data_IF_152738619247
#
_entry.id   IF_152738619247
#
_cell.length_a   1.000
_cell.length_b   1.000
_cell.length_c   1.000
_cell.angle_alpha   90.00
_cell.angle_beta   90.00
_cell.angle_gamma   90.00
#
_symmetry.space_group_name_H-M   'P 1'
#
loop_
_entity.id
_entity.type
_entity.pdbx_description
1 polymer ?
#
# COMPACT_ATOMS: atom_id res chain seq x y z
N UNK A 1 3.64 10.88 -14.10
CA UNK A 1 1.88 11.18 -13.94
C UNK A 1 1.56 12.81 -13.58
N UNK A 2 -0.15 13.36 -13.93
CA UNK A 2 0.24 14.14 -14.10
C UNK A 2 0.05 14.87 -12.30
N UNK A 3 -0.70 14.69 -11.31
CA UNK A 3 -0.58 14.61 -9.89
C UNK A 3 0.66 13.88 -8.95
N UNK A 4 1.24 14.72 -7.91
CA UNK A 4 1.80 14.37 -7.41
C UNK A 4 1.73 13.32 -6.41
N UNK A 5 2.25 12.19 -6.32
CA UNK A 5 2.16 10.79 -5.47
C UNK A 5 1.62 10.92 -4.27
N UNK A 6 0.15 11.35 -3.55
CA UNK A 6 -0.18 11.22 -2.27
C UNK A 6 0.45 9.97 -1.35
N UNK A 7 1.19 10.07 -0.38
CA UNK A 7 1.41 8.71 0.92
C UNK A 7 0.84 9.22 2.31
N UNK A 8 0.05 8.85 2.54
CA UNK A 8 -0.99 8.60 3.98
C UNK A 8 -0.32 6.91 4.94
N UNK A 9 -0.35 7.66 5.84
CA UNK A 9 -0.05 6.62 7.41
C UNK A 9 -0.89 6.40 8.16
N UNK A 10 -1.25 5.75 8.76
CA UNK A 10 -2.48 5.60 9.27
C UNK A 10 -2.20 4.53 10.80
N UNK A 11 -2.18 5.50 12.14
CA UNK A 11 -1.84 4.32 13.20
C UNK A 11 -0.35 3.58 13.03
N UNK A 12 0.37 3.86 11.91
CA UNK A 12 1.86 3.17 11.63
C UNK A 12 3.14 4.39 11.77
N UNK A 13 3.85 3.95 12.25
CA UNK A 13 5.03 4.99 12.04
C UNK A 13 6.14 5.06 10.88
N UNK A 14 5.87 6.30 9.80
CA UNK A 14 6.57 5.70 8.32
C UNK A 14 7.98 5.97 9.01
N UNK A 15 8.67 5.55 8.72
CA UNK A 15 10.33 4.90 8.67
C UNK A 15 10.75 5.37 7.06
N UNK A 16 11.70 5.76 6.69
CA UNK A 16 12.34 6.45 5.79
C UNK A 16 12.66 4.22 4.70
N UNK A 17 13.02 3.73 5.26
CA UNK A 17 12.69 2.57 4.51
C UNK A 17 11.69 2.12 3.75
N UNK A 18 10.01 2.45 4.73
CA UNK A 18 9.03 2.21 3.88
C UNK A 18 8.97 3.61 3.26
N UNK A 19 9.33 4.36 3.44
CA UNK A 19 9.00 6.12 2.00
C UNK A 19 9.56 5.24 0.79
N UNK A 20 10.94 5.18 1.10
CA UNK A 20 11.78 4.54 -0.25
C UNK A 20 10.70 3.40 -1.10
N UNK A 21 10.61 1.93 -0.31
CA UNK A 21 9.94 1.45 -0.86
C UNK A 21 8.70 1.44 -1.85
N UNK A 22 7.89 2.43 -0.59
CA UNK A 22 7.31 3.18 -1.32
C UNK A 22 7.17 3.96 -2.84
N UNK A 23 8.17 5.28 -2.67
CA UNK A 23 8.70 5.81 -4.16
C UNK A 23 9.28 4.71 -5.27
N UNK A 24 9.65 3.64 -4.97
CA UNK A 24 10.53 2.30 -5.89
C UNK A 24 9.22 2.32 -6.73
N UNK A 25 8.15 1.54 -5.50
CA UNK A 25 7.18 0.93 -6.25
C UNK A 25 6.34 2.28 -7.39
N UNK A 26 6.21 3.46 -7.19
CA UNK A 26 5.23 4.54 -7.67
C UNK A 26 6.26 4.58 -8.72
N UNK A 27 7.40 4.60 -9.22
CA UNK A 27 8.41 4.69 -9.93
C UNK A 27 8.31 3.88 -11.34
N UNK A 28 8.18 2.09 -10.97
CA UNK A 28 8.09 0.78 -11.06
C UNK A 28 6.68 0.81 -11.85
N UNK A 29 5.74 1.88 -11.11
CA UNK A 29 4.31 2.01 -11.84
C UNK A 29 4.14 2.57 -12.97
N UNK A 30 4.90 3.43 -12.84
CA UNK A 30 4.94 4.80 -14.08
C UNK A 30 5.83 4.39 -15.38
N UNK A 31 6.59 2.88 -15.12
CA UNK A 31 7.70 2.46 -16.17
C UNK A 31 6.41 1.64 -16.87
N UNK A 32 5.93 0.70 -16.10
CA UNK A 32 4.47 0.13 -16.48
C UNK A 32 3.46 0.93 -17.37
N UNK A 33 3.18 1.77 -16.77
CA UNK A 33 2.04 1.82 -17.26
C UNK A 33 2.16 3.79 -16.94
N UNK A 34 2.53 4.36 -18.41
CA UNK A 34 3.28 6.42 -18.26
C UNK A 34 1.68 6.47 -18.61
N UNK A 35 0.46 6.40 -18.23
CA UNK A 35 -0.80 7.18 -18.36
C UNK A 35 -1.47 7.32 -17.21
N UNK A 36 -0.27 7.22 -15.89
CA UNK A 36 -1.01 7.30 -14.72
C UNK A 36 -1.54 8.67 -14.30
N UNK A 37 -3.24 9.18 -13.94
CA UNK A 37 -2.90 9.81 -13.76
C UNK A 37 -2.80 10.63 -12.10
N UNK A 38 -2.95 9.97 -11.34
CA UNK A 38 -2.72 9.65 -9.83
C UNK A 38 -2.63 8.89 -9.16
N UNK A 39 -1.89 8.77 -8.30
CA UNK A 39 -1.56 7.70 -7.19
C UNK A 39 -1.39 7.77 -5.85
N UNK A 40 -2.12 6.75 -4.88
CA UNK A 40 -2.43 7.07 -3.66
C UNK A 40 -2.61 6.06 -3.17
N UNK A 41 -1.09 6.03 -1.86
CA UNK A 41 -0.92 5.56 -1.11
C UNK A 41 -1.24 5.11 0.12
N UNK A 42 -1.91 4.35 0.83
CA UNK A 42 -2.66 4.29 1.92
C UNK A 42 -1.66 3.28 2.57
N UNK A 43 -1.04 3.50 4.16
CA UNK A 43 -0.70 2.11 4.77
C UNK A 43 -1.20 2.41 6.38
N UNK A 44 -2.23 1.49 6.82
CA UNK A 44 -2.57 1.18 7.61
C UNK A 44 -1.82 0.27 8.76
N UNK A 45 -1.81 0.18 9.98
CA UNK A 45 -1.45 -1.01 11.38
C UNK A 45 -2.79 -0.96 11.66
N UNK A 46 -3.32 -2.63 11.03
CA UNK A 46 -3.98 -2.98 11.88
C UNK A 46 -4.37 -3.30 13.53
N UNK A 47 -3.21 -4.20 14.17
CA UNK A 47 -3.20 -4.17 15.12
C UNK A 47 -1.86 -3.75 15.99
N UNK A 48 -2.12 -2.76 16.40
CA UNK A 48 -0.73 -2.02 17.41
C UNK A 48 -0.82 -2.64 18.49
N UNK A 49 0.00 -4.00 18.80
CA UNK A 49 -0.04 -4.34 19.99
C UNK A 49 0.72 -6.26 19.99
N UNK A 50 0.34 -6.78 18.92
CA UNK A 50 0.84 -8.63 18.64
C UNK A 50 2.10 -8.85 18.24
N UNK A 51 3.39 -8.93 18.83
CA UNK A 51 4.60 -8.68 18.50
C UNK A 51 4.82 -9.71 17.69
N UNK A 52 3.77 -10.67 16.96
CA UNK A 52 3.36 -11.79 16.50
C UNK A 52 2.71 -11.04 14.75
N UNK A 53 3.33 -10.86 13.88
CA UNK A 53 3.11 -10.22 12.84
C UNK A 53 2.41 -8.83 12.58
N UNK A 54 3.20 -8.10 12.63
CA UNK A 54 3.00 -6.66 12.19
C UNK A 54 2.48 -6.75 10.56
N UNK A 55 1.06 -7.15 10.50
CA UNK A 55 0.09 -6.99 9.53
C UNK A 55 -0.56 -5.57 9.46
N UNK A 56 0.70 -5.11 8.05
CA UNK A 56 0.46 -3.65 7.50
C UNK A 56 -0.53 -3.78 6.47
N UNK A 57 -1.98 -3.14 6.72
CA UNK A 57 -2.90 -3.32 5.37
C UNK A 57 -2.42 -1.96 4.45
N UNK A 58 -1.69 -2.46 3.09
CA UNK A 58 -1.54 -1.48 2.13
C UNK A 58 -2.75 -1.55 1.03
N UNK A 59 -3.06 -0.23 0.94
CA UNK A 59 -4.40 0.12 -0.04
C UNK A 59 -3.40 1.60 -1.02
N UNK A 60 -3.53 0.90 -2.48
CA UNK A 60 -3.05 1.44 -3.31
C UNK A 60 -3.86 1.81 -4.20
N UNK A 61 -4.26 2.81 -4.42
CA UNK A 61 -5.45 3.92 -5.23
C UNK A 61 -4.57 4.27 -6.73
N UNK A 62 -4.54 3.85 -7.88
CA UNK A 62 -4.09 4.42 -8.82
C UNK A 62 -5.44 4.89 -10.02
N UNK A 63 -5.62 6.36 -10.29
CA UNK A 63 -6.26 7.01 -11.16
C UNK A 63 -5.44 6.80 -12.46
N UNK A 64 -6.24 6.53 -13.57
CA UNK A 64 -5.71 6.81 -15.07
C UNK A 64 -6.74 7.35 -16.05
N UNK A 65 -6.90 7.97 -17.27
CA UNK A 65 -7.61 8.20 -17.98
C UNK A 65 -9.33 7.21 -18.14
N UNK A 66 -10.32 7.51 -17.47
CA UNK A 66 -11.31 6.58 -17.38
C UNK A 66 -11.67 5.64 -16.51
N UNK A 67 -10.76 5.07 -15.99
CA UNK A 67 -10.71 4.35 -15.05
C UNK A 67 -9.92 4.76 -13.36
N UNK A 68 -10.43 3.88 -12.46
CA UNK A 68 -9.64 3.74 -11.14
C UNK A 68 -9.61 2.53 -11.07
N UNK A 69 -8.28 2.12 -10.29
CA UNK A 69 -7.51 1.34 -9.74
C UNK A 69 -7.28 0.72 -8.55
N UNK A 70 -8.49 -0.23 -7.80
CA UNK A 70 -7.89 -0.01 -6.17
C UNK A 70 -6.97 -1.48 -6.07
N UNK A 71 -6.11 -1.65 -5.68
CA UNK A 71 -5.35 -2.19 -4.54
C UNK A 71 -5.40 -2.16 -3.47
N UNK A 72 -5.90 -3.51 -2.82
CA UNK A 72 -6.20 -3.44 -1.44
C UNK A 72 -5.55 -4.98 -1.06
N UNK A 73 -4.27 -5.04 -0.49
CA UNK A 73 -3.22 -6.20 0.50
C UNK A 73 -4.00 -5.83 1.66
N UNK A 74 -4.47 -6.38 1.89
CA UNK A 74 -4.91 -7.06 3.64
C UNK A 74 -3.93 -8.34 3.59
N UNK A 75 -2.84 -8.36 4.65
CA UNK A 75 -2.10 -10.08 4.68
C UNK A 75 -3.23 -10.98 4.91
N UNK A 76 -3.53 -12.13 4.47
CA UNK A 76 -4.25 -13.02 5.09
C UNK A 76 -4.01 -13.33 6.41
N UNK A 77 -5.44 -12.77 7.11
CA UNK A 77 -5.59 -13.59 8.14
C UNK A 77 -5.21 -15.13 7.92
N UNK A 78 -4.35 -15.68 8.71
CA UNK A 78 -4.39 -16.88 8.53
C UNK A 78 -5.07 -17.17 9.71
N UNK A 79 -6.33 -18.10 9.48
CA UNK A 79 -7.21 -18.65 10.32
C UNK A 79 -5.69 -20.07 10.67
N UNK A 80 -5.71 -19.94 11.98
CA UNK A 80 -5.10 -20.99 12.44
C UNK A 80 -5.49 -22.64 11.88
N UNK A 81 -4.87 -23.32 10.85
CA UNK A 81 -4.85 -24.69 11.08
C UNK A 81 -4.51 -25.49 12.69
N UNK A 82 -5.35 -24.90 13.37
CA UNK A 82 -5.25 -26.34 14.09
C UNK A 82 -6.69 -27.26 14.35
N UNK A 83 -6.57 -28.26 13.92
CA UNK A 83 -6.78 -29.19 13.49
C UNK A 83 -6.48 -30.42 12.55
N UNK A 84 -6.05 -31.74 12.88
CA UNK A 84 -6.21 -32.78 14.12
C UNK A 84 -5.18 -33.52 13.82
#
# INVERSE_FOLDING_TARGET
MDVPPEVAFRKVEPTDAVKQLIADGIDDLEEVYGRITSCRVMVEETNPGRKAGKLNHVRLDIGVPGSEIVVNRNPPEHPSSQDL
#
